data_IF_553415077899
#
_entry.id   IF_553415077899
#
_cell.length_a   1.000
_cell.length_b   1.000
_cell.length_c   1.000
_cell.angle_alpha   90.00
_cell.angle_beta   90.00
_cell.angle_gamma   90.00
#
_symmetry.space_group_name_H-M   'P 1'
#
loop_
_entity.id
_entity.type
_entity.pdbx_description
1 polymer ?
#
# COMPACT_ATOMS: atom_id res chain seq x y z
N UNK A 1 -8.70 30.72 63.17
CA UNK A 1 -8.62 31.44 62.07
C UNK A 1 -8.32 30.45 61.99
N UNK A 2 -9.24 29.04 60.89
CA UNK A 2 -9.06 27.63 60.14
C UNK A 2 -8.13 28.19 59.39
N UNK A 3 -7.09 27.39 58.90
CA UNK A 3 -6.19 27.52 57.10
C UNK A 3 -6.65 26.02 57.16
N UNK A 4 -8.06 26.21 55.79
CA UNK A 4 -8.33 24.84 55.28
C UNK A 4 -7.26 24.50 54.38
N UNK A 5 -6.20 23.40 54.00
CA UNK A 5 -5.82 23.32 53.01
C UNK A 5 -6.39 22.62 52.01
N UNK A 6 -6.03 23.07 50.63
CA UNK A 6 -6.56 22.57 49.05
C UNK A 6 -5.82 21.40 49.13
N UNK A 7 -6.52 20.58 48.89
CA UNK A 7 -5.77 19.00 48.26
C UNK A 7 -5.86 19.55 46.81
N UNK A 8 -5.03 19.81 45.85
CA UNK A 8 -5.02 20.02 44.46
C UNK A 8 -4.71 18.27 44.30
N UNK A 9 -5.98 17.49 43.61
CA UNK A 9 -5.65 16.61 43.18
C UNK A 9 -5.33 16.59 41.51
N UNK A 10 -4.13 16.72 41.52
CA UNK A 10 -3.75 16.44 40.06
C UNK A 10 -4.18 14.86 39.69
N UNK A 11 -5.15 15.40 38.55
CA UNK A 11 -5.65 13.78 37.67
C UNK A 11 -4.41 14.16 36.65
N UNK A 12 -3.41 12.96 36.69
CA UNK A 12 -2.16 12.71 35.43
C UNK A 12 -3.58 11.77 34.97
N UNK A 13 -4.24 12.28 33.81
CA UNK A 13 -4.47 11.51 32.37
C UNK A 13 -3.57 11.38 31.85
N UNK A 14 -2.82 10.00 32.44
CA UNK A 14 -2.14 9.40 31.33
C UNK A 14 -2.87 9.36 30.00
N UNK A 15 -2.35 10.06 29.09
CA UNK A 15 -2.77 10.01 27.20
C UNK A 15 -2.04 8.96 26.88
N UNK A 16 -2.35 7.83 27.28
CA UNK A 16 -1.61 6.50 26.54
C UNK A 16 -1.91 6.86 24.87
N UNK A 17 -0.76 7.85 24.11
CA UNK A 17 -0.48 7.75 22.92
C UNK A 17 -0.71 6.32 22.94
N UNK A 18 -1.92 5.89 22.04
CA UNK A 18 -1.92 4.60 21.36
C UNK A 18 -1.24 5.21 20.21
N UNK A 19 0.47 4.33 19.93
CA UNK A 19 1.38 4.08 19.30
C UNK A 19 0.55 3.17 18.59
N UNK A 20 0.55 3.44 17.40
CA UNK A 20 -0.42 2.45 16.27
C UNK A 20 0.45 1.63 15.95
N UNK A 21 -0.32 0.63 16.29
CA UNK A 21 1.00 -0.68 16.07
C UNK A 21 0.71 -1.10 14.14
N UNK A 22 2.29 -1.59 14.12
CA UNK A 22 2.31 -1.63 12.37
C UNK A 22 1.70 -2.82 12.43
N UNK A 23 1.79 -3.06 11.01
CA UNK A 23 1.59 -4.48 10.55
C UNK A 23 2.05 -5.83 11.24
N UNK A 24 3.66 -5.66 11.57
CA UNK A 24 4.00 -6.62 12.28
C UNK A 24 3.86 -6.36 13.62
N UNK A 25 3.55 -5.42 14.56
CA UNK A 25 3.41 -5.41 15.75
C UNK A 25 2.18 -6.41 15.85
N UNK A 26 0.72 -5.77 15.03
CA UNK A 26 -0.09 -6.32 15.60
C UNK A 26 -0.82 -7.74 14.88
N UNK A 27 -0.07 -7.71 13.93
CA UNK A 27 -0.68 -9.02 13.08
C UNK A 27 -0.02 -10.59 12.82
N UNK A 28 -0.07 -11.30 14.04
CA UNK A 28 0.68 -12.29 14.28
C UNK A 28 1.06 -13.17 13.17
N UNK A 29 2.38 -13.84 12.74
CA UNK A 29 1.95 -14.95 11.97
C UNK A 29 1.01 -16.33 12.93
N UNK A 30 0.66 -17.50 11.79
CA UNK A 30 0.08 -18.28 12.45
C UNK A 30 1.27 -19.29 13.07
N UNK A 31 0.47 -19.84 14.05
CA UNK A 31 0.86 -20.84 14.94
C UNK A 31 2.06 -21.68 14.56
N UNK A 32 3.86 -21.43 14.88
CA UNK A 32 4.43 -22.36 14.00
C UNK A 32 5.03 -21.58 12.70
N UNK A 33 4.54 -20.34 12.59
CA UNK A 33 5.31 -19.80 11.43
C UNK A 33 6.07 -18.30 12.16
N UNK A 34 6.97 -18.15 11.35
CA UNK A 34 8.19 -16.86 11.53
C UNK A 34 8.35 -15.79 10.47
N UNK A 35 8.09 -14.86 10.75
CA UNK A 35 8.63 -13.83 9.11
C UNK A 35 9.97 -14.23 8.96
N UNK A 36 9.49 -13.70 7.52
CA UNK A 36 11.22 -13.76 6.50
C UNK A 36 11.71 -12.66 7.08
N UNK A 37 13.24 -12.92 7.20
CA UNK A 37 13.98 -11.69 7.56
C UNK A 37 13.79 -10.35 6.27
N UNK A 38 13.93 -9.63 6.61
CA UNK A 38 13.90 -8.49 5.98
C UNK A 38 15.35 -7.33 6.11
N UNK A 39 16.00 -7.10 5.16
CA UNK A 39 16.98 -6.34 5.07
C UNK A 39 16.48 -4.57 5.12
N UNK A 40 17.18 -4.59 6.85
CA UNK A 40 17.27 -3.00 6.88
C UNK A 40 16.70 -1.91 5.74
N UNK A 41 15.79 -0.92 5.95
CA UNK A 41 15.55 -0.19 4.95
C UNK A 41 15.44 -0.47 3.70
N UNK A 42 14.78 -1.74 3.55
CA UNK A 42 14.11 -2.25 2.03
C UNK A 42 12.63 -2.32 1.82
N UNK A 43 12.16 -2.38 0.68
CA UNK A 43 10.57 -1.97 0.83
C UNK A 43 9.84 -2.80 1.81
N UNK A 44 10.52 -4.23 1.85
CA UNK A 44 9.67 -5.15 2.78
C UNK A 44 9.47 -4.53 3.89
N UNK A 45 10.38 -3.93 4.86
CA UNK A 45 10.70 -3.49 6.07
C UNK A 45 9.86 -2.41 6.04
N UNK A 46 9.60 -1.59 5.06
CA UNK A 46 8.83 -0.06 5.03
C UNK A 46 7.21 -0.94 5.22
N UNK A 47 6.83 -1.68 3.80
CA UNK A 47 5.43 -2.74 4.21
C UNK A 47 5.21 -3.27 5.57
N UNK A 48 5.96 -4.17 5.96
CA UNK A 48 5.60 -4.03 7.26
C UNK A 48 5.31 -3.39 8.85
N UNK A 49 6.08 -2.19 8.63
CA UNK A 49 6.26 -0.88 9.46
C UNK A 49 4.80 -0.12 9.73
N UNK A 50 4.25 -0.27 8.17
CA UNK A 50 2.67 0.86 8.35
C UNK A 50 1.75 0.53 9.28
N UNK A 51 1.58 1.43 9.68
CA UNK A 51 0.99 2.04 10.68
C UNK A 51 -0.48 1.37 10.25
N UNK A 52 -1.18 0.91 11.51
CA UNK A 52 -2.76 0.49 11.57
C UNK A 52 -3.41 1.56 12.15
N UNK A 53 -4.35 1.76 11.67
CA UNK A 53 -5.35 2.11 12.27
C UNK A 53 -6.27 1.39 13.48
N UNK A 54 -7.23 2.29 15.24
CA UNK A 54 -7.34 0.97 16.19
C UNK A 54 -8.01 -0.11 15.59
N UNK A 55 -8.29 -1.06 16.23
CA UNK A 55 -9.14 -2.07 16.16
C UNK A 55 -10.51 -1.78 16.23
N UNK A 56 -11.40 -2.36 15.30
CA UNK A 56 -12.83 -2.15 14.49
C UNK A 56 -12.89 -0.97 13.91
N UNK A 57 -11.93 -0.54 13.26
CA UNK A 57 -11.77 1.03 12.53
C UNK A 57 -12.54 0.48 11.19
N UNK A 58 -13.44 1.29 10.27
CA UNK A 58 -13.95 0.84 8.89
C UNK A 58 -13.07 1.32 7.91
N UNK A 59 -13.47 0.79 6.91
CA UNK A 59 -12.69 1.45 5.80
C UNK A 59 -13.96 2.11 5.11
N UNK A 60 -13.08 4.13 4.91
CA UNK A 60 -13.59 4.90 4.27
C UNK A 60 -13.49 5.07 2.80
N UNK A 61 -14.04 5.12 1.65
CA UNK A 61 -13.98 6.23 1.03
C UNK A 61 -13.09 7.42 0.88
N UNK A 62 -12.94 7.64 -0.61
CA UNK A 62 -12.68 9.16 -0.30
C UNK A 62 -12.91 10.31 -0.47
N UNK A 63 -14.76 10.04 -0.52
CA UNK A 63 -15.85 10.83 -0.58
C UNK A 63 -16.46 11.10 1.32
N UNK A 64 -15.61 10.08 2.48
CA UNK A 64 -15.63 9.99 3.79
C UNK A 64 -16.84 9.30 3.98
N UNK A 65 -17.63 8.36 2.65
CA UNK A 65 -18.52 7.62 2.94
C UNK A 65 -17.86 5.95 3.55
N UNK A 66 -18.68 5.16 4.01
CA UNK A 66 -17.84 3.60 4.12
C UNK A 66 -18.10 2.85 3.19
N UNK A 67 -16.81 2.17 2.68
CA UNK A 67 -17.00 1.23 1.85
C UNK A 67 -18.17 0.02 1.89
N UNK A 68 -18.96 0.03 0.86
CA UNK A 68 -20.34 -1.17 1.42
C UNK A 68 -19.46 -2.55 1.88
N UNK A 69 -18.75 -3.10 0.91
CA UNK A 69 -18.22 -4.31 1.53
C UNK A 69 -16.68 -4.52 2.86
N UNK A 70 -17.38 -3.78 3.87
CA UNK A 70 -16.34 -4.09 5.11
C UNK A 70 -16.06 -5.50 5.58
N UNK A 71 -16.89 -6.44 5.13
CA UNK A 71 -16.42 -8.15 5.65
C UNK A 71 -14.70 -7.82 4.76
N UNK A 72 -14.69 -7.54 3.55
CA UNK A 72 -13.66 -7.71 2.83
C UNK A 72 -12.25 -7.33 3.64
N UNK A 73 -11.98 -6.56 4.50
CA UNK A 73 -10.63 -5.68 5.80
C UNK A 73 -10.72 -6.23 6.96
N UNK A 74 -9.72 -6.83 6.81
CA UNK A 74 -8.98 -7.20 8.06
C UNK A 74 -8.70 -6.06 9.04
N UNK A 75 -7.61 -5.24 8.46
CA UNK A 75 -6.83 -3.42 9.31
C UNK A 75 -6.93 -2.78 8.31
N UNK A 76 -7.41 -1.32 8.80
CA UNK A 76 -7.11 -0.11 8.15
C UNK A 76 -5.59 0.22 8.14
N UNK A 77 -4.96 0.30 7.05
CA UNK A 77 -3.85 0.90 6.96
C UNK A 77 -3.93 2.66 7.22
N UNK A 78 -3.12 3.10 8.78
CA UNK A 78 -2.88 4.55 9.13
C UNK A 78 -2.29 5.48 8.04
N UNK A 79 -2.79 5.34 6.56
CA UNK A 79 -2.38 6.60 5.52
C UNK A 79 -3.61 6.95 4.98
N UNK A 80 -3.66 8.69 5.18
CA UNK A 80 -4.62 9.70 4.00
C UNK A 80 -4.67 8.97 2.88
N UNK A 81 -5.72 8.98 2.48
CA UNK A 81 -6.24 9.29 0.59
C UNK A 81 -6.26 10.36 -0.25
N UNK A 82 -7.14 11.29 0.69
CA UNK A 82 -7.47 12.81 -0.21
C UNK A 82 -8.80 12.74 0.12
N UNK A 83 -9.39 13.55 -0.79
CA UNK A 83 -10.83 13.58 -1.23
C UNK A 83 -11.51 13.97 -2.29
N UNK A 84 -10.29 13.25 -3.29
CA UNK A 84 -10.76 13.05 -5.16
C UNK A 84 -10.61 11.26 -4.97
N UNK A 85 -11.67 11.40 -6.04
CA UNK A 85 -11.57 9.65 -6.47
C UNK A 85 -9.94 9.36 -7.10
N UNK A 86 -9.34 8.79 -6.45
CA UNK A 86 -7.40 9.28 -6.65
C UNK A 86 -6.82 8.30 -5.65
N UNK A 87 -6.01 7.21 -5.85
CA UNK A 87 -5.44 6.49 -4.62
C UNK A 87 -6.43 5.14 -5.00
N UNK A 88 -7.36 4.93 -6.01
CA UNK A 88 -7.54 3.39 -6.72
C UNK A 88 -6.88 2.41 -6.72
N UNK A 89 -6.85 1.46 -6.92
CA UNK A 89 -6.43 -0.23 -6.97
C UNK A 89 -4.76 -0.15 -6.76
N UNK A 90 -4.51 0.79 -7.96
CA UNK A 90 -3.02 0.36 -8.24
C UNK A 90 -2.15 1.51 -8.04
N UNK A 91 -3.03 2.85 -7.88
CA UNK A 91 -2.33 3.79 -7.44
C UNK A 91 -2.08 3.67 -5.83
N UNK A 92 -2.66 2.50 -4.94
CA UNK A 92 -2.36 2.59 -3.63
C UNK A 92 -1.04 1.71 -3.55
N UNK A 93 -0.99 0.95 -4.89
CA UNK A 93 0.86 0.01 -5.24
C UNK A 93 1.52 1.01 -5.51
N UNK A 94 1.36 2.03 -6.29
CA UNK A 94 2.50 3.27 -6.48
C UNK A 94 2.54 3.92 -5.30
N UNK A 95 1.61 4.54 -4.90
CA UNK A 95 1.57 5.38 -3.36
C UNK A 95 2.56 4.68 -2.19
N UNK A 96 2.62 3.04 -2.08
CA UNK A 96 3.23 2.52 -1.29
C UNK A 96 4.93 2.75 -1.76
N UNK A 97 4.88 1.92 -2.86
CA UNK A 97 6.27 2.34 -3.76
C UNK A 97 7.07 3.68 -3.26
N UNK A 98 6.38 4.57 -3.67
CA UNK A 98 6.63 6.01 -3.78
C UNK A 98 6.90 6.73 -2.57
N UNK A 99 5.97 6.66 -1.48
CA UNK A 99 5.91 7.25 -0.27
C UNK A 99 7.67 5.98 0.20
N UNK A 100 7.67 4.70 0.13
CA UNK A 100 9.10 4.22 0.16
C UNK A 100 10.40 4.91 -0.08
N UNK A 101 9.90 4.70 -1.26
CA UNK A 101 11.42 5.81 -1.89
C UNK A 101 11.78 7.06 -1.69
N UNK A 102 10.89 7.69 -1.43
CA UNK A 102 11.10 9.12 -0.82
C UNK A 102 10.99 9.51 0.10
N UNK A 103 10.79 8.77 1.58
CA UNK A 103 11.43 8.71 2.73
C UNK A 103 12.89 8.28 2.46
N UNK A 104 13.54 7.82 1.77
CA UNK A 104 14.54 7.34 1.36
C UNK A 104 15.46 8.62 1.17
N UNK A 105 14.64 9.41 0.45
CA UNK A 105 15.40 10.66 -0.65
C UNK A 105 15.73 9.49 -1.85
N UNK A 106 15.43 8.73 -2.21
CA UNK A 106 16.09 8.15 -3.54
C UNK A 106 14.94 8.41 -4.73
N UNK A 107 15.25 9.75 -4.77
CA UNK A 107 13.67 10.48 -5.77
C UNK A 107 14.02 10.36 -7.11
N UNK A 108 15.40 9.91 -7.89
CA UNK A 108 15.91 9.56 -8.70
C UNK A 108 15.18 7.88 -9.39
N UNK A 109 14.29 7.53 -8.40
CA UNK A 109 14.07 6.26 -8.26
C UNK A 109 12.08 6.44 -8.80
N UNK A 110 11.80 7.38 -8.37
CA UNK A 110 10.48 7.84 -8.14
C UNK A 110 9.84 8.05 -9.44
N UNK A 111 9.41 7.03 -10.37
CA UNK A 111 9.26 7.36 -11.99
C UNK A 111 7.67 6.31 -12.08
N UNK A 112 7.17 6.37 -12.46
CA UNK A 112 6.05 5.74 -13.05
C UNK A 112 5.44 6.37 -14.70
N UNK A 113 4.72 5.25 -15.77
CA UNK A 113 4.13 5.63 -16.40
C UNK A 113 3.11 5.52 -16.82
N UNK A 114 2.80 7.20 -17.23
CA UNK A 114 1.05 7.13 -18.06
C UNK A 114 0.75 6.16 -18.68
N UNK A 115 -0.66 5.89 -18.97
CA UNK A 115 -1.21 5.17 -19.78
C UNK A 115 -0.70 5.19 -21.40
N UNK A 116 -0.17 6.50 -21.72
CA UNK A 116 0.31 6.88 -23.14
C UNK A 116 1.69 6.12 -22.87
N UNK A 117 2.61 5.80 -22.08
CA UNK A 117 4.08 5.55 -21.66
C UNK A 117 4.65 6.54 -21.29
N UNK A 118 4.15 8.29 -21.41
CA UNK A 118 4.68 9.17 -20.87
C UNK A 118 5.53 8.68 -19.36
N UNK A 119 6.71 8.89 -19.12
CA UNK A 119 7.68 8.83 -17.79
C UNK A 119 7.40 9.90 -17.13
N UNK A 120 6.38 9.85 -16.18
CA UNK A 120 6.27 10.34 -14.86
C UNK A 120 7.39 10.58 -14.24
N UNK A 121 8.63 10.98 -13.88
CA UNK A 121 9.62 11.02 -13.35
C UNK A 121 9.64 12.20 -11.92
N UNK A 122 9.77 11.96 -10.56
CA UNK A 122 9.53 12.94 -9.41
C UNK A 122 10.67 13.87 -9.21
N UNK A 123 11.97 13.68 -9.66
CA UNK A 123 13.21 14.27 -9.78
C UNK A 123 12.64 15.29 -10.73
N UNK A 124 12.68 15.31 -12.29
CA UNK A 124 12.21 16.21 -12.90
C UNK A 124 11.43 17.09 -12.18
N UNK A 125 10.06 17.04 -11.99
CA UNK A 125 8.77 17.54 -11.19
C UNK A 125 9.37 18.16 -9.88
N UNK A 126 10.40 17.87 -9.46
CA UNK A 126 10.58 18.27 -7.66
C UNK A 126 11.93 19.38 -8.37
N UNK A 127 12.74 19.37 -9.60
CA UNK A 127 13.34 20.53 -9.51
C UNK A 127 12.60 21.86 -10.57
N UNK A 128 11.27 21.45 -10.43
CA UNK A 128 10.64 22.59 -10.70
C UNK A 128 9.69 22.43 -12.31
N UNK A 129 9.81 21.41 -12.49
CA UNK A 129 9.00 21.22 -13.88
C UNK A 129 7.49 20.65 -13.86
N UNK A 130 6.71 21.11 -14.79
CA UNK A 130 5.05 20.29 -14.40
C UNK A 130 5.23 19.80 -15.56
N UNK A 131 3.70 18.59 -15.12
CA UNK A 131 3.47 18.10 -16.58
C UNK A 131 1.95 19.07 -16.76
N UNK A 132 2.01 18.50 -18.47
CA UNK A 132 0.67 19.33 -19.58
C UNK A 132 0.27 18.05 -19.40
N UNK A 133 -0.86 17.59 -20.23
CA UNK A 133 -1.89 16.88 -20.82
C UNK A 133 -2.35 17.96 -21.73
N UNK A 134 -2.26 17.10 -23.26
CA UNK A 134 -3.36 17.64 -23.74
C UNK A 134 -3.73 16.37 -25.11
N UNK A 135 -5.22 16.12 -24.68
CA UNK A 135 -5.49 14.64 -25.82
C UNK A 135 -4.40 13.60 -25.04
N UNK A 136 -3.75 12.96 -26.07
CA UNK A 136 -2.96 12.07 -25.83
C UNK A 136 -1.41 12.53 -25.87
N UNK A 137 -1.13 14.07 -25.98
CA UNK A 137 0.14 14.76 -25.86
C UNK A 137 0.65 15.11 -24.13
N UNK A 138 1.60 14.55 -23.85
CA UNK A 138 2.07 14.86 -22.57
C UNK A 138 3.59 15.05 -22.56
N UNK A 139 3.59 16.44 -21.44
CA UNK A 139 5.19 17.27 -22.16
C UNK A 139 5.53 17.80 -21.18
N UNK A 140 7.06 17.95 -20.22
CA UNK A 140 7.13 18.93 -19.35
C UNK A 140 7.01 20.55 -20.01
N UNK A 141 6.58 21.11 -18.92
CA UNK A 141 6.82 22.49 -19.04
C UNK A 141 7.47 22.78 -17.68
N UNK A 142 8.34 24.09 -17.81
CA UNK A 142 9.27 24.08 -16.62
C UNK A 142 8.58 25.88 -16.06
N UNK A 143 8.23 25.84 -14.45
CA UNK A 143 7.68 26.48 -13.55
C UNK A 143 8.43 27.43 -12.53
N UNK A 144 9.89 26.88 -12.77
CA UNK A 144 11.61 27.53 -12.25
C UNK A 144 11.42 27.51 -11.05
N UNK A 145 10.28 26.40 -10.05
CA UNK A 145 10.82 26.37 -8.59
C UNK A 145 10.89 25.04 -8.06
N UNK A 146 12.59 25.24 -7.53
CA UNK A 146 12.68 23.34 -7.08
C UNK A 146 11.62 23.25 -5.83
N UNK A 147 10.97 22.13 -5.79
CA UNK A 147 10.07 22.02 -4.78
C UNK A 147 10.31 20.45 -3.92
N UNK A 148 11.21 19.85 -3.45
CA UNK A 148 11.09 18.45 -2.46
C UNK A 148 9.61 18.69 -1.16
N UNK A 149 9.20 19.71 -1.16
CA UNK A 149 8.38 19.09 0.06
C UNK A 149 7.61 18.64 -0.20
N UNK A 150 6.60 17.61 0.96
CA UNK A 150 6.37 16.09 1.01
C UNK A 150 4.18 16.98 -0.06
N UNK A 151 4.02 18.33 0.37
CA UNK A 151 2.94 18.77 -0.06
C UNK A 151 3.67 18.73 -1.89
N UNK A 152 4.87 19.29 -2.15
CA UNK A 152 4.60 19.29 -3.66
C UNK A 152 5.05 17.55 -4.32
N UNK A 153 5.21 16.60 -3.50
CA UNK A 153 5.48 15.19 -3.70
C UNK A 153 3.96 14.82 -3.98
N UNK A 154 3.00 14.92 -2.96
CA UNK A 154 1.51 14.42 -3.05
C UNK A 154 0.86 15.10 -4.06
N UNK A 155 1.17 16.41 -4.78
CA UNK A 155 0.84 16.77 -6.22
C UNK A 155 1.44 16.03 -7.72
N UNK A 156 2.28 16.17 -7.31
CA UNK A 156 3.11 14.44 -8.25
C UNK A 156 2.34 13.17 -8.11
N UNK A 157 2.03 12.97 -7.31
CA UNK A 157 1.41 11.84 -7.32
C UNK A 157 -0.27 11.99 -7.95
N UNK A 158 -1.14 12.83 -6.96
CA UNK A 158 -2.08 13.45 -7.74
C UNK A 158 -1.88 13.43 -9.30
N UNK A 159 -1.13 13.33 -9.93
CA UNK A 159 -0.93 13.94 -11.30
C UNK A 159 -0.70 12.78 -11.81
N UNK A 160 0.15 11.33 -10.93
CA UNK A 160 0.42 9.86 -11.11
C UNK A 160 -0.59 9.43 -11.44
N UNK A 161 -1.35 9.40 -10.47
CA UNK A 161 -3.08 8.54 -10.29
C UNK A 161 -4.12 9.46 -11.36
N UNK A 162 -3.72 10.43 -12.27
CA UNK A 162 -4.51 10.87 -13.03
C UNK A 162 -4.37 9.81 -14.16
N UNK A 163 -3.23 9.67 -14.47
CA UNK A 163 -3.00 8.95 -15.54
C UNK A 163 -2.26 8.07 -16.14
N UNK A 164 -1.84 7.19 -14.64
CA UNK A 164 -1.07 6.20 -14.70
C UNK A 164 -2.56 5.32 -14.16
N UNK A 165 -2.81 3.79 -14.02
CA UNK A 165 -3.23 2.79 -13.49
C UNK A 165 -2.96 1.70 -13.97
N UNK A 166 -3.73 0.43 -13.95
CA UNK A 166 -3.59 -1.14 -14.01
C UNK A 166 -3.03 -1.17 -15.28
N UNK A 167 -3.36 -0.53 -16.11
CA UNK A 167 -3.02 -0.20 -17.51
C UNK A 167 -1.66 0.06 -18.12
N UNK A 168 -0.65 0.77 -17.10
CA UNK A 168 0.44 1.23 -17.12
C UNK A 168 1.34 0.40 -15.91
N UNK A 169 0.98 0.44 -15.31
CA UNK A 169 2.32 -0.41 -13.96
C UNK A 169 2.09 -1.69 -14.38
N UNK A 170 0.81 -2.34 -14.96
CA UNK A 170 1.11 -3.68 -15.43
C UNK A 170 2.00 -4.32 -16.75
N UNK A 171 2.48 -3.23 -17.14
CA UNK A 171 3.58 -3.26 -17.90
C UNK A 171 4.99 -3.09 -17.68
N UNK A 172 4.81 -1.81 -16.78
CA UNK A 172 5.66 -1.97 -16.31
C UNK A 172 6.92 -1.88 -14.74
N UNK A 173 5.88 -3.20 -14.39
CA UNK A 173 6.25 -4.43 -13.42
C UNK A 173 6.72 -5.78 -14.20
N UNK A 174 7.47 -6.18 -13.53
CA UNK A 174 7.88 -7.81 -14.34
C UNK A 174 7.25 -8.63 -13.37
N UNK A 175 6.98 -10.09 -14.93
CA UNK A 175 6.64 -11.55 -14.17
C UNK A 175 7.48 -12.09 -12.97
N UNK A 176 7.10 -12.47 -11.86
CA UNK A 176 7.50 -13.30 -11.00
C UNK A 176 7.18 -14.93 -11.19
N UNK A 177 7.89 -16.18 -10.69
CA UNK A 177 7.25 -16.79 -10.54
C UNK A 177 6.37 -17.19 -9.12
N UNK A 178 5.23 -17.69 -9.03
CA UNK A 178 4.59 -17.68 -8.07
C UNK A 178 5.21 -18.39 -6.69
N UNK A 179 6.06 -19.41 -7.06
CA UNK A 179 6.70 -19.89 -5.52
C UNK A 179 7.90 -18.62 -5.22
N UNK A 180 8.61 -17.94 -6.07
CA UNK A 180 8.94 -17.20 -5.90
C UNK A 180 8.76 -15.32 -5.02
N UNK A 181 7.67 -15.86 -4.48
CA UNK A 181 6.55 -14.59 -4.28
C UNK A 181 7.35 -14.33 -2.59
N UNK A 182 7.26 -12.70 -2.64
CA UNK A 182 7.99 -12.00 -1.57
C UNK A 182 7.09 -10.88 -1.44
N UNK A 183 7.45 -9.87 -0.10
CA UNK A 183 6.96 -8.75 0.55
C UNK A 183 7.01 -7.76 -1.06
N UNK A 184 6.18 -6.72 -1.29
CA UNK A 184 6.26 -5.76 -2.54
C UNK A 184 5.59 -6.28 -4.16
N UNK A 185 5.52 -7.51 -4.25
CA UNK A 185 5.29 -8.34 -5.24
C UNK A 185 3.79 -7.51 -5.23
N UNK A 186 2.98 -7.72 -6.48
CA UNK A 186 1.34 -7.45 -7.11
C UNK A 186 0.81 -8.39 -7.59
N UNK A 187 -0.02 -8.74 -7.01
CA UNK A 187 -1.06 -9.66 -8.26
C UNK A 187 -1.49 -8.48 -9.07
N UNK A 188 -1.70 -8.26 -10.22
CA UNK A 188 -2.10 -7.60 -10.79
C UNK A 188 -3.09 -7.71 -12.77
N UNK A 189 -3.65 -7.23 -12.93
CA UNK A 189 -4.50 -7.23 -14.00
C UNK A 189 -4.38 -6.36 -14.36
N UNK A 190 -4.20 -5.97 -15.71
CA UNK A 190 -3.98 -4.58 -16.78
C UNK A 190 -4.97 -4.27 -17.43
N UNK A 191 -5.54 -3.13 -17.67
CA UNK A 191 -6.55 -2.42 -18.45
C UNK A 191 -7.99 -1.91 -17.76
N UNK A 192 -8.90 -1.90 -18.31
CA UNK A 192 -10.47 -1.22 -17.56
C UNK A 192 -11.35 -1.96 -18.11
N UNK A 193 -12.03 -2.83 -17.40
CA UNK A 193 -11.31 -2.92 -15.87
C UNK A 193 -10.51 -3.46 -15.37
N UNK A 194 -9.32 -3.29 -14.64
CA UNK A 194 -8.35 -3.80 -13.88
C UNK A 194 -7.94 -3.54 -12.94
N UNK A 195 -7.56 -4.20 -11.90
CA UNK A 195 -7.31 -4.62 -10.25
C UNK A 195 -5.50 -4.77 -10.11
N UNK A 196 -5.60 -4.59 -8.96
CA UNK A 196 -3.79 -4.72 -8.36
C UNK A 196 -4.48 -4.99 -6.60
N UNK A 197 -3.18 -6.20 -6.24
CA UNK A 197 -3.36 -5.99 -4.87
C UNK A 197 -1.83 -6.78 -4.38
N UNK A 198 -1.35 -6.01 -3.31
CA UNK A 198 0.03 -5.92 -3.07
C UNK A 198 0.47 -7.05 -1.89
N UNK A 199 1.65 -7.59 -2.23
CA UNK A 199 2.16 -8.56 -0.78
C UNK A 199 2.74 -7.52 -0.11
N UNK A 200 1.83 -7.27 1.74
CA UNK A 200 2.85 -6.78 2.65
C UNK A 200 3.37 -7.99 2.83
N UNK A 201 3.50 -9.00 3.51
CA UNK A 201 4.44 -9.44 4.55
C UNK A 201 4.49 -11.10 4.33
N UNK A 202 5.09 -11.71 4.65
CA UNK A 202 5.46 -13.44 4.58
C UNK A 202 6.16 -13.92 5.31
N UNK A 203 5.63 -15.12 6.08
CA UNK A 203 5.98 -15.85 7.08
C UNK A 203 6.29 -17.49 6.46
N UNK A 204 7.35 -18.36 7.61
CA UNK A 204 7.70 -19.50 6.75
C UNK A 204 7.21 -20.06 8.05
N UNK A 205 6.90 -21.35 8.00
CA UNK A 205 6.97 -22.55 8.82
C UNK A 205 8.41 -23.09 8.55
N UNK A 206 9.52 -22.85 9.33
CA UNK A 206 10.82 -23.27 9.75
C UNK A 206 10.82 -25.45 9.41
N UNK A 207 10.01 -25.94 9.94
CA UNK A 207 10.07 -27.10 9.46
C UNK A 207 9.46 -27.53 8.69
N UNK A 208 8.26 -27.12 7.87
CA UNK A 208 7.18 -27.76 6.24
C UNK A 208 7.80 -27.02 5.53
N UNK A 209 8.54 -25.63 5.51
CA UNK A 209 9.18 -24.51 4.60
C UNK A 209 8.14 -24.37 3.83
N UNK A 210 6.48 -24.55 4.08
CA UNK A 210 5.59 -23.70 3.69
C UNK A 210 5.40 -22.00 3.84
N UNK A 211 5.08 -20.92 3.44
CA UNK A 211 5.22 -19.74 3.36
C UNK A 211 3.68 -19.64 3.36
N UNK A 212 3.39 -18.19 4.38
CA UNK A 212 2.08 -17.47 4.32
C UNK A 212 2.29 -16.24 4.28
N UNK A 213 1.50 -15.25 3.50
CA UNK A 213 1.41 -13.76 3.15
C UNK A 213 0.11 -13.03 3.17
N UNK A 214 0.19 -11.64 3.53
CA UNK A 214 -0.29 -10.78 3.68
C UNK A 214 -1.16 -10.06 2.56
N UNK A 215 -2.15 -9.99 1.99
CA UNK A 215 -2.43 -9.28 1.12
C UNK A 215 -3.02 -7.52 1.61
N UNK A 216 -2.63 -6.42 0.81
CA UNK A 216 -3.60 -5.39 1.23
C UNK A 216 -4.08 -4.49 -0.65
N UNK A 217 -4.78 -4.43 -0.15
CA UNK A 217 -5.70 -3.41 -1.34
C UNK A 217 -6.17 -1.97 -1.22
N UNK A 218 -6.40 -0.86 -2.24
CA UNK A 218 -7.42 -0.16 -2.41
C UNK A 218 -8.32 -0.47 -3.47
N UNK A 219 -9.11 -0.08 -3.75
CA UNK A 219 -10.36 -0.47 -4.96
C UNK A 219 -10.79 0.85 -5.59
N UNK A 220 -12.01 0.64 -6.63
CA UNK A 220 -12.56 1.44 -7.27
C UNK A 220 -14.74 1.71 -6.29
N UNK A 221 -14.65 2.69 -6.17
CA UNK A 221 -13.79 3.94 -6.13
C UNK A 221 -12.82 3.99 -4.99
N UNK A 222 -12.32 4.83 -4.81
CA UNK A 222 -10.69 4.95 -4.36
C UNK A 222 -10.86 5.02 -2.78
N UNK A 223 -10.60 4.18 -1.85
CA UNK A 223 -10.87 3.67 -0.55
C UNK A 223 -9.63 3.23 0.26
N UNK A 224 -9.59 3.69 1.62
CA UNK A 224 -8.48 3.39 2.53
C UNK A 224 -7.68 1.94 2.09
N UNK A 225 -6.13 1.85 2.09
CA UNK A 225 -5.26 0.82 2.06
C UNK A 225 -5.86 -0.04 3.36
N UNK A 226 -6.39 -1.24 3.08
CA UNK A 226 -6.63 -2.08 3.97
C UNK A 226 -5.91 -3.64 3.77
N UNK A 227 -5.69 -4.49 4.76
CA UNK A 227 -5.25 -5.57 4.59
C UNK A 227 -6.62 -6.28 4.12
N UNK A 228 -6.29 -8.10 3.53
CA UNK A 228 -7.61 -8.50 3.11
C UNK A 228 -7.89 -9.42 3.97
N UNK A 229 -8.90 -9.97 4.30
CA UNK A 229 -9.48 -11.03 4.96
C UNK A 229 -9.21 -11.90 3.91
N UNK A 230 -8.90 -13.27 4.50
CA UNK A 230 -8.63 -14.21 3.36
C UNK A 230 -10.47 -15.45 3.23
N UNK A 231 -10.90 -15.33 1.94
CA UNK A 231 -12.24 -15.46 2.24
C UNK A 231 -12.05 -17.36 1.65
N UNK A 232 -10.58 -17.83 1.33
CA UNK A 232 -10.77 -19.35 1.31
C UNK A 232 -10.35 -20.02 2.36
N UNK A 233 -9.98 -19.44 3.72
CA UNK A 233 -9.68 -20.22 5.13
C UNK A 233 -9.81 -18.98 6.45
N UNK A 234 -10.80 -19.07 6.96
CA UNK A 234 -11.41 -18.13 8.14
C UNK A 234 -10.18 -18.53 9.28
N UNK A 235 -9.81 -19.67 8.98
CA UNK A 235 -8.71 -19.86 10.44
C UNK A 235 -7.56 -19.21 10.27
N UNK A 236 -6.70 -19.50 8.97
CA UNK A 236 -6.14 -18.92 8.20
C UNK A 236 -5.66 -16.97 8.19
N UNK A 237 -7.09 -16.67 8.28
CA UNK A 237 -7.12 -15.27 7.48
C UNK A 237 -6.69 -14.22 9.34
N UNK A 238 -5.80 -13.17 8.53
CA UNK A 238 -5.68 -12.45 7.04
C UNK A 238 -4.50 -13.19 6.28
N UNK A 239 -4.12 -14.34 7.05
CA UNK A 239 -2.50 -14.65 6.15
C UNK A 239 -3.79 -15.52 4.78
N UNK A 240 -2.77 -15.51 3.59
CA UNK A 240 -2.71 -16.38 2.43
C UNK A 240 -1.53 -17.59 2.76
N UNK A 241 -2.24 -19.01 2.30
CA UNK A 241 -1.39 -20.00 2.14
C UNK A 241 -0.38 -19.96 0.92
N UNK A 242 0.88 -19.69 0.58
CA UNK A 242 1.61 -20.14 -0.84
C UNK A 242 1.54 -21.50 -1.47
N UNK A 243 0.89 -21.93 -1.99
CA UNK A 243 0.45 -23.43 -2.52
C UNK A 243 1.71 -23.53 -3.71
N UNK A 244 2.25 -25.25 -3.17
CA UNK A 244 3.24 -25.69 -4.46
C UNK A 244 2.92 -25.65 -5.61
N UNK A 245 1.65 -25.57 -5.86
CA UNK A 245 1.16 -25.22 -7.12
C UNK A 245 1.37 -24.18 -8.16
N UNK A 246 2.20 -23.99 -8.80
CA UNK A 246 2.38 -22.65 -9.60
C UNK A 246 1.26 -21.85 -10.18
N UNK A 247 0.26 -23.04 -10.82
CA UNK A 247 -1.26 -22.47 -11.80
C UNK A 247 -2.05 -22.48 -10.88
N UNK A 248 -3.24 -21.98 -11.31
CA UNK A 248 -4.66 -21.52 -10.54
C UNK A 248 -5.15 -20.46 -10.04
N UNK A 249 -6.22 -20.40 -9.23
CA UNK A 249 -6.77 -19.25 -9.30
C UNK A 249 -6.27 -18.93 -7.31
N UNK A 250 -5.83 -17.30 -7.59
CA UNK A 250 -5.97 -16.79 -6.28
C UNK A 250 -7.59 -16.16 -5.40
N UNK A 251 -7.51 -16.05 -5.45
CA UNK A 251 -9.10 -15.57 -4.52
C UNK A 251 -9.21 -14.79 -3.24
N UNK A 252 -9.29 -13.51 -3.72
CA UNK A 252 -9.34 -12.48 -2.56
C UNK A 252 -10.57 -11.78 -2.91
N UNK A 253 -11.25 -11.29 -1.44
CA UNK A 253 -12.73 -10.60 -1.45
C UNK A 253 -13.39 -10.23 -2.31
N UNK A 254 -12.71 -9.75 -3.14
CA UNK A 254 -13.42 -8.53 -4.24
C UNK A 254 -13.08 -8.86 -6.03
N UNK A 255 -11.74 -10.00 -5.65
CA UNK A 255 -11.22 -10.14 -7.16
C UNK A 255 -10.64 -11.43 -7.36
N UNK A 256 -10.61 -11.85 -8.87
CA UNK A 256 -9.83 -13.42 -8.65
C UNK A 256 -8.73 -12.95 -9.67
N UNK A 257 -7.17 -13.39 -9.04
CA UNK A 257 -6.10 -13.54 -9.50
C UNK A 257 -5.96 -14.64 -10.14
N UNK A 258 -5.30 -15.11 -11.30
CA UNK A 258 -4.62 -16.16 -11.67
C UNK A 258 -3.13 -15.73 -10.81
N UNK A 259 -2.36 -17.06 -10.37
CA UNK A 259 -1.00 -17.12 -9.68
C UNK A 259 0.05 -16.82 -10.19
N UNK A 260 -0.29 -16.30 -11.87
CA UNK A 260 0.49 -15.85 -12.64
C UNK A 260 0.90 -14.57 -13.00
N UNK A 261 -0.24 -13.97 -12.40
CA UNK A 261 -0.24 -12.49 -12.75
C UNK A 261 0.85 -11.98 -11.36
N UNK A 262 1.41 -12.79 -10.76
CA UNK A 262 1.79 -12.37 -10.03
C UNK A 262 2.98 -10.98 -10.55
N UNK A 263 3.75 -9.85 -10.03
CA UNK A 263 4.74 -9.32 -10.83
C UNK A 263 5.64 -8.56 -9.80
N UNK A 264 6.50 -7.78 -9.85
CA UNK A 264 7.88 -7.30 -8.95
C UNK A 264 7.56 -5.83 -9.64
N UNK A 265 8.36 -4.82 -8.91
CA UNK A 265 9.25 -3.84 -9.29
C UNK A 265 10.49 -3.79 -9.81
N UNK A 266 11.18 -3.33 -11.01
CA UNK A 266 12.37 -3.43 -10.75
C UNK A 266 13.57 -2.45 -9.87
N UNK A 267 14.12 -3.35 -9.53
CA UNK A 267 15.41 -3.15 -8.75
C UNK A 267 16.26 -1.74 -9.32
#
# INVERSE_FOLDING_TARGET
MKRQSFICILFFLSGLSLYGQSIESRIAPPAGYVREKCPANSFDTYLRSLPLLPEGNKVHLYNGQLKKNQAAAYAVVDMEIGNRDLQQCADAVIRLRAEYLWSQKRYDEIKFNFTNGFPAEYKTWAEGNRIRVSGNRVEWYTTGCRDYSYKSFRKYLDMVFMYAGTASLSKELTTVPYAALSPGDVFIHGGSPGHAVIVMDVAVNPETRKKVYLLAQSYMPAQQIHILVNPANSLLSPWYELSSKATGKLYTPEWVFEKKDLKRFNK
#
